data_IF_621923782224
#
_entry.id   IF_621923782224
#
_cell.length_a   1.000
_cell.length_b   1.000
_cell.length_c   1.000
_cell.angle_alpha   90.00
_cell.angle_beta   90.00
_cell.angle_gamma   90.00
#
_symmetry.space_group_name_H-M   'P 1'
#
loop_
_entity.id
_entity.type
_entity.pdbx_description
1 polymer ?
#
# COMPACT_ATOMS: atom_id res chain seq x y z
N UNK A 1 22.09 8.57 -17.79
CA UNK A 1 21.77 7.43 -17.04
C UNK A 1 21.01 6.34 -17.59
N UNK A 2 21.34 5.38 -18.14
CA UNK A 2 20.62 4.36 -18.68
C UNK A 2 19.77 4.02 -17.12
N UNK A 3 18.64 4.05 -17.32
CA UNK A 3 17.43 3.26 -15.51
C UNK A 3 17.70 1.47 -16.41
N UNK A 4 18.33 0.78 -15.85
CA UNK A 4 18.74 -0.25 -15.20
C UNK A 4 17.47 -1.25 -15.17
N UNK A 5 16.16 -0.90 -14.62
CA UNK A 5 14.79 -1.45 -14.97
C UNK A 5 14.39 -1.84 -15.87
N UNK A 6 14.96 -1.38 -17.22
CA UNK A 6 14.02 -1.58 -18.32
C UNK A 6 14.78 -2.60 -19.15
N UNK A 7 15.74 -3.16 -18.52
CA UNK A 7 16.83 -4.71 -19.19
C UNK A 7 16.00 -5.76 -18.62
N UNK A 8 15.27 -5.96 -17.75
CA UNK A 8 14.40 -7.33 -16.99
C UNK A 8 13.36 -7.73 -18.14
N UNK A 9 13.45 -8.52 -19.21
CA UNK A 9 12.80 -9.20 -19.82
C UNK A 9 12.82 -11.06 -19.63
N UNK A 10 12.27 -11.42 -19.46
CA UNK A 10 11.88 -12.98 -19.07
C UNK A 10 12.39 -13.33 -17.56
N UNK A 11 11.92 -12.79 -16.56
CA UNK A 11 11.86 -13.12 -15.30
C UNK A 11 10.55 -13.80 -14.93
N UNK A 12 10.07 -14.88 -14.86
CA UNK A 12 8.67 -15.61 -14.19
C UNK A 12 8.96 -15.30 -12.93
N UNK A 13 7.53 -14.78 -12.42
CA UNK A 13 7.67 -14.56 -10.96
C UNK A 13 7.49 -15.85 -10.61
N UNK A 14 8.37 -16.73 -9.50
CA UNK A 14 8.83 -17.82 -9.08
C UNK A 14 7.56 -17.61 -8.25
N UNK A 15 6.28 -18.60 -8.30
CA UNK A 15 5.42 -18.88 -7.15
C UNK A 15 5.89 -19.02 -6.08
N UNK A 16 6.20 -17.83 -5.13
CA UNK A 16 6.02 -18.29 -3.34
C UNK A 16 5.48 -18.86 -2.74
N UNK A 17 4.14 -19.51 -3.24
CA UNK A 17 2.76 -19.85 -3.02
C UNK A 17 3.17 -21.19 -2.42
N UNK A 18 4.37 -22.35 -2.71
CA UNK A 18 4.42 -22.92 -2.05
C UNK A 18 5.75 -23.16 -1.24
N UNK A 19 5.71 -22.01 0.01
CA UNK A 19 7.25 -22.31 0.97
C UNK A 19 7.16 -23.39 1.90
N UNK A 20 8.14 -24.03 1.70
CA UNK A 20 8.40 -25.09 3.26
C UNK A 20 9.31 -24.30 3.92
N UNK A 21 8.33 -24.21 5.91
CA UNK A 21 9.15 -23.87 6.51
C UNK A 21 10.12 -24.15 7.20
N UNK A 22 10.59 -25.60 6.45
CA UNK A 22 11.66 -26.51 7.41
C UNK A 22 12.77 -25.88 6.57
N UNK A 23 13.11 -25.25 5.44
CA UNK A 23 14.69 -25.27 4.44
C UNK A 23 14.90 -23.94 4.99
N UNK A 24 14.97 -22.68 5.79
CA UNK A 24 15.26 -21.74 6.30
C UNK A 24 16.94 -22.04 7.00
N UNK A 25 17.86 -21.94 6.18
CA UNK A 25 18.94 -22.06 7.44
C UNK A 25 19.08 -21.09 8.22
N UNK A 26 19.93 -20.83 9.27
CA UNK A 26 19.99 -20.08 10.60
C UNK A 26 20.50 -18.55 10.14
N UNK A 27 21.58 -18.93 8.88
CA UNK A 27 22.34 -17.94 8.10
C UNK A 27 21.26 -16.91 7.51
N UNK A 28 20.25 -17.45 6.50
CA UNK A 28 19.71 -16.40 5.92
C UNK A 28 18.51 -15.44 7.15
N UNK A 29 18.44 -15.98 8.41
CA UNK A 29 17.68 -14.83 9.47
C UNK A 29 19.04 -13.90 9.93
N UNK A 30 19.92 -13.59 9.52
CA UNK A 30 21.22 -12.79 10.51
C UNK A 30 21.06 -11.62 9.76
N UNK A 31 21.38 -12.08 7.97
CA UNK A 31 21.97 -10.86 7.14
C UNK A 31 21.76 -9.86 6.58
N UNK A 32 20.12 -9.51 6.31
CA UNK A 32 19.34 -8.55 5.71
C UNK A 32 19.33 -7.67 6.41
N UNK A 33 19.56 -6.97 6.83
CA UNK A 33 19.25 -6.09 7.70
C UNK A 33 18.36 -5.12 6.58
N UNK A 34 17.02 -5.29 8.04
CA UNK A 34 15.82 -4.16 8.52
C UNK A 34 15.71 -2.96 7.35
N UNK A 35 14.39 -2.77 7.30
CA UNK A 35 13.57 -2.08 8.01
C UNK A 35 11.73 -2.65 7.56
N UNK A 36 11.43 -3.32 8.25
CA UNK A 36 9.51 -2.90 8.58
C UNK A 36 9.22 -4.13 9.74
N UNK A 37 9.68 -3.44 11.16
CA UNK A 37 9.42 -3.58 12.17
C UNK A 37 9.56 -2.16 13.14
N UNK A 38 8.36 -1.19 12.60
CA UNK A 38 8.19 -0.18 14.13
C UNK A 38 7.04 -1.54 14.55
N UNK A 39 7.27 -1.66 15.50
CA UNK A 39 7.02 -2.47 17.06
C UNK A 39 5.55 -3.02 16.85
N UNK A 40 5.55 -4.34 17.25
CA UNK A 40 4.12 -4.59 18.03
C UNK A 40 3.03 -3.71 18.34
N UNK A 41 2.40 -3.31 17.83
CA UNK A 41 1.45 -2.90 18.27
C UNK A 41 0.46 -4.10 18.54
N UNK A 42 0.56 -4.87 19.38
CA UNK A 42 0.01 -5.38 20.05
C UNK A 42 -1.99 -4.89 19.62
N UNK A 43 -2.68 -6.06 18.94
CA UNK A 43 -3.60 -5.81 18.68
C UNK A 43 -4.41 -3.85 18.33
N UNK A 44 -4.12 -3.42 18.07
CA UNK A 44 -4.60 -2.26 17.34
C UNK A 44 -6.02 -2.77 16.40
N UNK A 45 -7.17 -3.04 17.52
CA UNK A 45 -8.41 -3.12 16.64
C UNK A 45 -8.84 -2.18 16.81
N UNK A 46 -8.71 -1.02 15.59
CA UNK A 46 -8.84 0.11 14.85
C UNK A 46 -9.68 -0.33 13.92
N UNK A 47 -10.99 0.66 13.89
CA UNK A 47 -11.21 0.49 12.49
C UNK A 47 -10.87 1.24 11.25
N UNK A 48 -11.14 0.96 10.02
CA UNK A 48 -10.55 1.57 8.96
C UNK A 48 -11.12 2.89 8.69
N UNK A 49 -9.96 3.69 8.62
CA UNK A 49 -10.66 5.24 8.17
C UNK A 49 -11.60 5.23 7.07
N UNK A 50 -12.85 5.92 7.08
CA UNK A 50 -14.11 6.22 6.38
C UNK A 50 -13.42 6.63 4.75
N UNK A 51 -12.90 7.30 4.42
CA UNK A 51 -12.18 7.43 3.09
C UNK A 51 -11.22 6.07 2.65
N UNK A 52 -11.16 5.02 3.64
CA UNK A 52 -10.29 4.13 2.90
C UNK A 52 -11.38 2.73 2.84
N UNK A 53 -12.73 3.23 3.44
CA UNK A 53 -13.81 2.24 2.96
C UNK A 53 -14.66 2.81 2.17
N UNK A 54 -14.20 3.94 1.85
CA UNK A 54 -15.37 4.44 0.00
C UNK A 54 -14.53 3.46 -1.19
N UNK A 55 -13.07 3.25 -0.58
CA UNK A 55 -12.40 2.96 -1.87
C UNK A 55 -12.57 0.99 -1.89
N UNK A 56 -12.96 0.64 -0.41
CA UNK A 56 -12.84 -0.81 -0.76
C UNK A 56 -13.88 -1.17 -0.56
N UNK A 57 -14.56 -2.20 -1.28
CA UNK A 57 -16.03 -3.23 -0.80
C UNK A 57 -15.85 -3.87 0.68
N UNK A 58 -16.77 -3.85 1.61
CA UNK A 58 -16.77 -4.20 3.00
C UNK A 58 -17.22 -5.12 2.74
N UNK A 59 -18.32 -5.85 1.51
CA UNK A 59 -19.27 -7.06 1.29
C UNK A 59 -17.79 -8.31 0.60
N UNK A 60 -17.23 -7.40 -0.21
CA UNK A 60 -16.50 -8.33 -1.34
C UNK A 60 -15.43 -8.68 -1.48
N UNK A 61 -14.68 -8.05 -0.46
CA UNK A 61 -13.54 -8.01 -0.82
C UNK A 61 -12.77 -8.39 0.34
N UNK A 62 -11.80 -9.81 0.06
CA UNK A 62 -11.23 -10.18 1.08
C UNK A 62 -10.26 -9.54 2.14
N UNK A 63 -9.56 -9.04 1.44
CA UNK A 63 -8.69 -7.86 2.16
C UNK A 63 -9.72 -7.73 3.24
N UNK A 64 -10.92 -7.46 3.49
CA UNK A 64 -11.68 -6.83 4.67
C UNK A 64 -12.25 -7.40 5.39
N UNK A 65 -13.16 -8.43 4.24
CA UNK A 65 -13.90 -9.19 5.05
C UNK A 65 -13.44 -10.33 5.81
N UNK A 66 -12.39 -10.65 5.71
CA UNK A 66 -11.83 -12.26 6.15
C UNK A 66 -10.90 -11.60 7.37
N UNK A 67 -10.83 -10.15 7.71
CA UNK A 67 -9.78 -9.36 8.69
C UNK A 67 -10.45 -8.73 9.35
N UNK A 68 -11.72 -8.21 9.42
CA UNK A 68 -12.71 -7.50 9.67
C UNK A 68 -14.27 -8.16 9.94
N UNK A 69 -14.81 -7.29 11.24
CA UNK A 69 -15.76 -7.61 11.30
C UNK A 69 -17.12 -7.02 12.22
N UNK A 70 -18.14 -6.58 11.81
CA UNK A 70 -19.26 -5.42 12.64
C UNK A 70 -19.63 -6.46 14.07
N UNK A 71 -19.29 -6.09 15.27
CA UNK A 71 -20.21 -6.79 16.45
C UNK A 71 -21.33 -5.29 16.29
N UNK A 72 -22.63 -5.56 16.66
CA UNK A 72 -23.89 -4.65 16.86
C UNK A 72 -23.85 -3.44 18.04
N UNK A 73 -22.33 -4.16 19.27
CA UNK A 73 -22.45 -3.21 20.00
C UNK A 73 -21.53 -2.19 20.50
N UNK A 74 -20.26 -3.02 19.28
CA UNK A 74 -19.15 -2.45 19.66
C UNK A 74 -17.88 -1.49 18.34
N UNK A 75 -18.85 -1.96 17.40
CA UNK A 75 -18.64 -1.66 16.04
C UNK A 75 -17.48 -2.25 15.41
N UNK A 76 -17.04 -1.60 14.26
CA UNK A 76 -16.20 -2.49 13.57
C UNK A 76 -14.85 -2.81 14.32
N UNK A 77 -14.35 -3.79 14.19
CA UNK A 77 -13.35 -4.48 14.68
C UNK A 77 -12.28 -5.46 14.18
N UNK A 78 -11.24 -5.35 14.30
CA UNK A 78 -10.59 -6.58 13.45
C UNK A 78 -10.02 -7.43 13.97
N UNK A 79 -10.67 -8.63 13.23
CA UNK A 79 -10.88 -10.28 13.59
C UNK A 79 -8.82 -10.66 13.87
N UNK A 80 -8.49 -11.03 15.13
CA UNK A 80 -7.49 -10.81 15.76
C UNK A 80 -7.01 -12.47 15.62
N UNK A 81 -6.48 -12.37 14.06
CA UNK A 81 -5.73 -13.50 13.90
C UNK A 81 -4.03 -13.78 14.37
N UNK A 82 -3.60 -13.92 14.56
CA UNK A 82 -1.74 -14.34 14.83
C UNK A 82 -1.18 -14.28 13.29
N UNK A 83 -1.59 -13.21 12.56
CA UNK A 83 -0.94 -12.44 11.39
C UNK A 83 0.36 -12.17 11.45
N UNK A 84 1.65 -13.29 11.24
CA UNK A 84 2.43 -12.60 10.72
C UNK A 84 2.96 -11.57 9.99
N UNK A 85 3.11 -10.30 10.42
CA UNK A 85 3.35 -9.54 9.13
C UNK A 85 4.38 -9.44 7.91
N UNK A 86 3.91 -9.65 7.10
CA UNK A 86 4.94 -9.52 6.30
C UNK A 86 6.08 -8.80 6.18
N UNK A 87 7.17 -9.11 5.93
CA UNK A 87 8.28 -8.01 6.23
C UNK A 87 9.39 -7.94 4.98
N UNK A 88 8.40 -8.54 3.83
CA UNK A 88 8.72 -8.07 2.25
C UNK A 88 7.89 -7.64 1.18
N UNK A 89 8.31 -7.44 0.49
CA UNK A 89 7.13 -7.25 -0.65
C UNK A 89 6.34 -8.24 -1.10
N UNK A 90 5.19 -7.40 -1.40
CA UNK A 90 4.21 -9.62 -1.67
C UNK A 90 3.69 -9.28 -3.39
N UNK A 91 3.80 -10.35 -3.67
CA UNK A 91 2.97 -10.87 -5.00
C UNK A 91 2.19 -9.82 -5.99
N UNK A 92 1.06 -9.36 -4.52
CA UNK A 92 0.06 -8.65 -5.04
C UNK A 92 0.29 -6.90 -4.69
N UNK A 93 1.54 -6.69 -3.93
CA UNK A 93 2.48 -5.70 -4.39
C UNK A 93 2.85 -5.30 -5.37
N UNK A 94 3.66 -6.56 -6.14
CA UNK A 94 4.22 -6.46 -7.13
C UNK A 94 3.18 -6.18 -8.35
N UNK A 95 2.38 -7.09 -8.52
CA UNK A 95 1.47 -6.72 -9.56
C UNK A 95 0.46 -5.24 -9.55
N UNK A 96 0.15 -4.89 -8.85
CA UNK A 96 -0.09 -3.32 -8.98
C UNK A 96 0.94 -2.55 -8.96
N UNK A 97 2.52 -3.08 -8.49
CA UNK A 97 3.48 -1.99 -9.17
C UNK A 97 3.82 -1.97 -10.40
N UNK A 98 3.34 -3.25 -11.08
CA UNK A 98 3.61 -3.04 -12.54
C UNK A 98 2.22 -3.16 -13.57
N UNK A 99 1.10 -3.27 -12.99
CA UNK A 99 0.05 -2.36 -13.26
C UNK A 99 0.07 -0.79 -13.68
N UNK A 100 0.83 -0.15 -12.35
CA UNK A 100 0.79 0.98 -12.35
C UNK A 100 2.10 1.63 -13.74
N UNK A 101 3.52 1.03 -13.41
CA UNK A 101 4.19 1.32 -14.66
C UNK A 101 3.54 1.43 -16.22
N UNK A 102 2.96 0.18 -16.25
CA UNK A 102 2.24 -0.14 -17.17
C UNK A 102 1.30 1.13 -17.84
N UNK A 103 0.81 1.14 -17.33
CA UNK A 103 -0.26 2.70 -17.21
C UNK A 103 0.36 3.97 -17.71
N UNK A 104 1.01 4.15 -16.64
CA UNK A 104 1.97 5.27 -16.86
C UNK A 104 2.77 5.35 -18.05
N UNK A 105 3.29 3.91 -18.62
CA UNK A 105 3.55 3.77 -20.17
C UNK A 105 2.49 3.63 -21.41
N UNK A 106 1.51 4.09 -21.16
CA UNK A 106 0.49 3.85 -21.78
C UNK A 106 0.58 2.19 -22.49
N UNK A 107 0.54 0.90 -21.74
CA UNK A 107 0.24 0.38 -21.98
C UNK A 107 -0.64 -0.69 -21.42
N UNK A 108 -2.02 0.29 -21.71
CA UNK A 108 -3.23 -0.09 -21.14
C UNK A 108 -3.74 -1.14 -20.60
N UNK A 109 -3.82 -2.41 -21.67
CA UNK A 109 -4.06 -3.51 -21.92
C UNK A 109 -3.36 -4.51 -20.86
N UNK A 110 -1.97 -4.19 -20.94
CA UNK A 110 -1.17 -4.58 -19.79
C UNK A 110 -1.07 -4.92 -18.00
N UNK A 111 -1.72 -3.27 -18.30
CA UNK A 111 -1.62 -2.74 -16.50
C UNK A 111 -3.17 -3.21 -16.35
N UNK A 112 -4.26 -3.32 -17.63
CA UNK A 112 -5.74 -3.80 -17.15
C UNK A 112 -5.93 -5.54 -16.85
N UNK A 113 -5.10 -6.05 -17.69
CA UNK A 113 -4.37 -7.97 -17.38
C UNK A 113 -3.85 -8.16 -15.84
N UNK A 114 -2.94 -7.21 -15.58
CA UNK A 114 -2.17 -7.14 -13.99
C UNK A 114 -3.40 -7.13 -13.00
N UNK A 115 -4.54 -5.64 -13.15
CA UNK A 115 -5.13 -5.39 -12.42
C UNK A 115 -6.43 -6.58 -12.29
N UNK A 116 -6.86 -7.33 -13.11
CA UNK A 116 -7.77 -8.25 -13.26
C UNK A 116 -7.31 -9.67 -12.39
N UNK A 117 -5.62 -9.86 -13.09
CA UNK A 117 -5.34 -11.13 -12.07
C UNK A 117 -5.12 -10.89 -10.81
N UNK A 118 -4.98 -9.81 -10.12
CA UNK A 118 -5.05 -9.71 -9.10
C UNK A 118 -6.58 -9.23 -8.04
N UNK A 119 -7.41 -8.70 -8.96
CA UNK A 119 -8.99 -8.73 -8.12
C UNK A 119 -9.33 -9.80 -8.21
N UNK A 120 -9.33 -10.56 -9.27
CA UNK A 120 -10.03 -11.82 -9.58
C UNK A 120 -9.54 -13.08 -7.97
N UNK A 121 -8.33 -12.69 -7.07
CA UNK A 121 -7.84 -12.93 -6.41
C UNK A 121 -8.53 -12.59 -4.71
N UNK A 122 -9.01 -11.42 -4.91
CA UNK A 122 -9.37 -10.54 -3.88
C UNK A 122 -10.63 -10.58 -3.94
N UNK A 123 -12.05 -10.26 -4.50
CA UNK A 123 -13.44 -10.75 -4.86
C UNK A 123 -13.87 -11.69 -5.54
N UNK A 124 -14.81 -11.82 -4.39
CA UNK A 124 -15.65 -12.68 -4.53
C UNK A 124 -16.71 -13.11 -5.85
N UNK A 125 -17.37 -11.95 -6.30
CA UNK A 125 -18.07 -11.30 -7.18
C UNK A 125 -17.23 -10.86 -8.44
N UNK A 126 -16.44 -11.20 -9.08
CA UNK A 126 -15.69 -9.91 -9.63
C UNK A 126 -15.82 -10.03 -11.06
N UNK A 127 -16.26 -8.67 -11.57
CA UNK A 127 -16.30 -8.36 -13.13
C UNK A 127 -15.22 -8.20 -13.65
N UNK A 128 -14.85 -8.52 -14.54
CA UNK A 128 -12.76 -8.46 -15.15
C UNK A 128 -13.12 -6.80 -15.93
N UNK A 129 -12.16 -5.92 -15.63
CA UNK A 129 -11.96 -4.58 -15.95
C UNK A 129 -11.81 -4.96 -17.65
N UNK A 130 -12.34 -3.76 -18.04
CA UNK A 130 -12.38 -3.78 -19.74
C UNK A 130 -11.80 -2.35 -20.01
N UNK A 131 -10.91 -1.97 -21.24
CA UNK A 131 -10.46 -0.78 -21.68
C UNK A 131 -11.17 0.16 -21.64
N UNK A 132 -12.64 -0.27 -21.91
CA UNK A 132 -13.74 1.11 -22.13
C UNK A 132 -14.63 1.22 -20.75
N UNK A 133 -14.12 0.73 -19.81
CA UNK A 133 -14.09 1.45 -18.27
C UNK A 133 -13.35 2.69 -17.99
N UNK A 134 -12.29 3.06 -18.79
CA UNK A 134 -11.50 4.22 -18.34
C UNK A 134 -11.32 4.86 -19.26
N UNK A 135 -11.89 6.22 -18.99
CA UNK A 135 -11.94 7.29 -20.15
C UNK A 135 -10.93 8.15 -20.76
N UNK A 136 -9.42 7.89 -19.99
CA UNK A 136 -8.69 8.10 -20.26
C UNK A 136 -7.51 7.93 -19.55
N UNK A 137 -5.99 7.88 -20.09
CA UNK A 137 -4.72 7.13 -19.19
C UNK A 137 -4.74 7.61 -17.60
N UNK A 138 -5.11 8.71 -17.69
CA UNK A 138 -5.09 9.75 -15.86
C UNK A 138 -5.77 8.63 -15.40
N UNK A 139 -7.16 8.08 -15.45
CA UNK A 139 -8.30 7.72 -15.22
C UNK A 139 -7.45 6.04 -14.51
N UNK A 140 -6.83 5.53 -15.44
CA UNK A 140 -6.05 3.70 -15.23
C UNK A 140 -5.26 4.12 -14.48
N UNK A 141 -4.33 5.43 -14.16
CA UNK A 141 -3.32 5.38 -13.34
C UNK A 141 -3.99 5.59 -12.01
N UNK A 142 -4.41 6.60 -11.75
CA UNK A 142 -5.95 6.95 -10.65
C UNK A 142 -6.38 5.49 -9.62
N UNK A 143 -6.82 4.74 -10.88
CA UNK A 143 -7.53 3.56 -10.61
C UNK A 143 -5.85 2.56 -9.92
N UNK A 144 -4.70 2.50 -10.48
CA UNK A 144 -3.73 1.42 -10.14
C UNK A 144 -3.26 2.15 -8.50
N UNK A 145 -3.53 3.70 -8.70
CA UNK A 145 -3.03 3.93 -6.94
C UNK A 145 -3.91 3.94 -5.90
N UNK A 146 -5.94 4.06 -6.58
CA UNK A 146 -6.43 3.26 -5.38
C UNK A 146 -6.36 1.88 -5.10
N UNK A 147 -5.71 1.21 -5.96
CA UNK A 147 -5.72 -0.42 -5.96
C UNK A 147 -4.37 -0.61 -4.82
N UNK A 148 -3.69 0.11 -4.88
CA UNK A 148 -2.03 -0.14 -4.32
C UNK A 148 -2.69 0.31 -3.54
N UNK A 149 -3.59 1.51 -2.66
CA UNK A 149 -4.43 1.76 -1.12
C UNK A 149 -4.85 0.71 -0.68
N UNK A 150 -5.57 -0.36 -1.77
CA UNK A 150 -6.08 -1.41 -1.00
C UNK A 150 -5.27 -2.61 -0.86
N UNK A 151 -4.39 -2.63 -2.11
CA UNK A 151 -3.50 -3.90 -1.22
C UNK A 151 -2.72 -3.86 -0.03
N UNK A 152 -2.43 -2.46 -0.15
CA UNK A 152 -1.27 -2.34 1.27
C UNK A 152 -1.92 -1.27 2.14
N UNK A 153 -2.87 -1.26 2.71
CA UNK A 153 -3.24 -0.35 3.59
C UNK A 153 -2.86 -0.33 5.33
N UNK A 154 -2.22 -1.72 5.81
CA UNK A 154 -2.13 -2.30 6.62
C UNK A 154 -0.30 -2.73 6.53
N UNK A 155 0.45 -2.11 5.33
CA UNK A 155 1.93 -2.45 5.16
C UNK A 155 2.78 -0.76 5.60
N UNK A 156 1.86 0.14 6.36
CA UNK A 156 2.82 1.04 6.32
C UNK A 156 2.99 2.05 4.90
N UNK A 157 2.78 1.51 4.15
CA UNK A 157 3.16 2.24 2.62
C UNK A 157 2.66 3.29 2.17
N UNK A 158 1.51 3.73 2.73
CA UNK A 158 0.66 4.69 2.22
C UNK A 158 1.48 6.19 2.84
N UNK A 159 2.30 6.41 3.40
CA UNK A 159 2.81 7.70 3.45
C UNK A 159 3.55 7.41 2.30
N UNK A 160 4.61 7.04 1.74
CA UNK A 160 5.03 7.19 0.50
C UNK A 160 4.35 7.29 -0.53
N UNK A 161 3.31 6.38 -0.80
CA UNK A 161 2.60 6.29 -1.56
C UNK A 161 1.84 7.83 -1.69
N UNK A 162 1.25 8.89 -0.87
CA UNK A 162 0.67 9.97 -0.69
C UNK A 162 2.44 11.12 -1.14
N UNK A 163 3.28 11.02 -0.89
CA UNK A 163 4.55 11.74 -1.09
C UNK A 163 4.54 11.67 -2.34
N UNK A 164 4.76 10.19 -3.20
CA UNK A 164 4.72 10.32 -4.42
C UNK A 164 3.97 11.07 -5.93
N UNK A 165 2.82 10.75 -5.22
CA UNK A 165 1.26 11.29 -5.56
C UNK A 165 1.39 12.80 -5.43
N UNK A 166 1.61 13.54 -4.41
CA UNK A 166 1.73 14.82 -4.23
C UNK A 166 3.29 15.59 -5.34
N UNK A 167 3.92 14.65 -6.06
CA UNK A 167 4.80 15.07 -6.80
C UNK A 167 3.96 15.44 -8.33
N UNK A 168 2.92 14.88 -8.51
CA UNK A 168 2.10 14.82 -9.80
C UNK A 168 0.78 15.91 -9.15
N UNK A 169 0.38 17.00 -9.86
CA UNK A 169 -1.26 17.51 -9.73
C UNK A 169 -2.22 17.12 -9.93
N UNK A 170 -2.36 16.62 -10.51
CA UNK A 170 -3.17 15.40 -10.93
C UNK A 170 -3.44 14.64 -10.18
N UNK A 171 -2.58 14.07 -9.16
CA UNK A 171 -2.95 12.72 -8.35
C UNK A 171 -2.73 13.25 -6.72
N UNK A 172 -2.12 14.56 -6.79
CA UNK A 172 -1.98 15.26 -5.46
C UNK A 172 -3.00 14.75 -4.35
N UNK A 173 -3.13 14.34 -2.89
CA UNK A 173 -4.10 14.63 -2.06
C UNK A 173 -3.62 15.26 -0.76
N UNK A 174 -4.64 15.84 -0.35
CA UNK A 174 -4.58 16.13 1.32
C UNK A 174 -4.83 15.24 2.25
N UNK A 175 -3.87 15.25 3.31
CA UNK A 175 -4.03 14.01 4.24
C UNK A 175 -5.28 14.66 5.60
N UNK A 176 -6.44 14.20 5.69
CA UNK A 176 -7.33 15.00 6.66
C UNK A 176 -7.34 13.73 7.63
N UNK A 177 -7.46 14.34 9.09
CA UNK A 177 -7.43 13.26 10.47
C UNK A 177 -8.87 14.62 11.44
N UNK A 178 -9.78 14.24 11.40
CA UNK A 178 -10.82 15.08 12.43
C UNK A 178 -10.32 13.69 13.83
N UNK A 179 -10.23 14.69 14.97
CA UNK A 179 -9.34 14.30 16.49
C UNK A 179 -9.99 15.06 17.46
N UNK A 180 -11.00 14.87 18.58
CA UNK A 180 -10.98 15.78 19.79
C UNK A 180 -12.30 16.80 18.78
N UNK A 181 -12.34 16.69 17.98
CA UNK A 181 -13.24 17.99 17.12
C UNK A 181 -12.46 19.12 16.23
N UNK A 182 -11.26 18.68 16.23
CA UNK A 182 -9.85 19.51 15.67
C UNK A 182 -9.75 18.36 14.55
N UNK A 183 -9.76 19.43 13.50
CA UNK A 183 -9.31 18.78 11.74
C UNK A 183 -7.74 19.21 11.78
N UNK A 184 -7.30 18.47 11.74
CA UNK A 184 -5.63 18.00 11.11
C UNK A 184 -5.82 18.11 9.61
N UNK A 185 -4.80 19.04 8.98
CA UNK A 185 -4.34 18.77 7.58
C UNK A 185 -2.93 18.64 7.11
N UNK A 186 -2.83 17.89 6.41
CA UNK A 186 -1.52 17.84 5.61
C UNK A 186 -1.63 17.82 4.00
N UNK A 187 -1.36 19.01 4.03
CA UNK A 187 -1.77 19.74 2.31
C UNK A 187 -0.17 18.74 1.48
N UNK A 188 -0.44 19.09 0.23
CA UNK A 188 0.58 18.20 -0.41
C UNK A 188 1.70 19.02 -0.51
N UNK A 189 2.96 18.41 -0.75
CA UNK A 189 4.44 19.34 -0.01
C UNK A 189 4.27 19.32 1.46
N UNK A 190 3.56 19.79 2.07
CA UNK A 190 4.08 19.93 3.36
C UNK A 190 4.94 19.59 4.64
N UNK A 191 5.52 20.10 4.67
CA UNK A 191 6.31 19.66 6.01
C UNK A 191 5.74 18.84 7.47
N UNK A 192 4.79 18.57 7.27
CA UNK A 192 3.86 17.44 7.84
C UNK A 192 3.99 16.48 7.49
N UNK A 193 4.38 16.08 6.06
CA UNK A 193 4.70 14.67 5.53
C UNK A 193 6.12 14.10 5.81
N UNK A 194 7.20 15.00 6.57
CA UNK A 194 8.13 14.52 6.53
C UNK A 194 8.36 14.63 8.45
N UNK A 195 9.17 13.55 8.95
CA UNK A 195 9.32 13.15 10.19
C UNK A 195 10.48 14.38 10.60
N UNK A 196 10.23 15.19 11.53
CA UNK A 196 11.20 16.27 11.97
C UNK A 196 12.45 15.62 12.61
N UNK A 197 13.61 16.22 12.46
CA UNK A 197 14.83 15.52 13.20
C UNK A 197 14.41 15.71 14.26
N UNK A 198 15.09 14.62 15.13
CA UNK A 198 15.05 14.23 16.55
C UNK A 198 15.55 15.19 17.22
N UNK A 199 14.83 16.20 18.60
CA UNK A 199 15.27 17.14 19.01
C UNK A 199 16.86 16.87 19.53
N UNK A 200 17.42 15.81 20.01
CA UNK A 200 18.55 15.47 20.83
C UNK A 200 19.30 15.61 20.01
N UNK A 201 19.38 15.03 18.39
CA UNK A 201 20.14 14.95 17.13
C UNK A 201 20.24 17.16 16.95
N UNK A 202 19.52 17.86 16.99
CA UNK A 202 19.71 19.06 16.73
C UNK A 202 20.75 19.72 18.10
N UNK A 203 20.41 19.11 18.91
CA UNK A 203 21.47 19.62 19.77
C UNK A 203 22.62 19.21 19.99
N UNK A 204 23.06 18.31 19.62
CA UNK A 204 24.29 17.67 19.44
C UNK A 204 25.00 18.67 17.99
N UNK A 205 24.37 18.54 16.98
CA UNK A 205 24.13 19.60 15.96
C UNK A 205 23.79 20.81 15.67
N UNK A 206 24.11 22.07 16.41
CA UNK A 206 23.55 23.24 16.19
C UNK A 206 23.57 23.98 14.69
N UNK A 207 24.70 23.51 14.24
CA UNK A 207 24.69 24.09 12.72
C UNK A 207 23.73 23.31 11.58
N UNK A 208 23.06 22.62 11.91
CA UNK A 208 21.81 21.71 11.30
C UNK A 208 20.60 22.72 11.16
N UNK A 209 20.62 23.57 12.17
CA UNK A 209 19.32 25.05 12.45
C UNK A 209 19.20 25.44 10.55
N UNK A 210 18.27 25.00 9.75
CA UNK A 210 18.49 26.11 8.73
C UNK A 210 17.72 27.45 8.84
#
# INVERSE_FOLDING_TARGET
MTNKAIGISNVTLQDYVNFDETKMEEAYSFEQYSIRYFGATAGYGGSLSNNLKTVLSTTDDARYYKFYEVDPNYGEGRISYQVTPNAAPSVGEMYITRAECYARLGKKDLAIADLNTLREKRLKNYTPLQSADFSSDKDLIKFCLEERRRETFQSHLRLFDVKRMNLEPDFATTLVKEFQGETYKAEPNSGKLVLPIPAQVMKFNPSWEG
#
